data_IF_037559864239
#
_entry.id   IF_037559864239
#
_cell.length_a   1.000
_cell.length_b   1.000
_cell.length_c   1.000
_cell.angle_alpha   90.00
_cell.angle_beta   90.00
_cell.angle_gamma   90.00
#
_symmetry.space_group_name_H-M   'P 1'
#
loop_
_entity.id
_entity.type
_entity.pdbx_description
1 polymer ?
#
# COMPACT_ATOMS: atom_id res chain seq x y z
N UNK A 1 -13.77 -14.40 20.30
CA UNK A 1 -12.71 -13.96 19.93
C UNK A 1 -12.36 -12.86 19.08
N UNK A 2 -12.25 -11.43 19.16
CA UNK A 2 -12.90 -10.42 17.72
C UNK A 2 -11.77 -10.16 17.52
N UNK A 3 -11.36 -10.49 16.52
CA UNK A 3 -10.16 -10.15 15.16
C UNK A 3 -9.76 -9.17 15.09
N UNK A 4 -8.90 -8.06 15.73
CA UNK A 4 -9.42 -6.91 15.37
C UNK A 4 -8.98 -6.38 13.82
N UNK A 5 -9.56 -6.41 13.22
CA UNK A 5 -9.46 -6.62 11.55
C UNK A 5 -8.91 -4.77 11.10
N UNK A 6 -7.54 -4.78 11.35
CA UNK A 6 -6.76 -3.62 10.96
C UNK A 6 -6.89 -3.18 9.86
N UNK A 7 -7.35 -1.58 9.82
CA UNK A 7 -8.16 -0.83 8.19
C UNK A 7 -6.51 -0.12 7.91
N UNK A 8 -6.40 -1.11 6.76
CA UNK A 8 -5.09 -0.52 5.99
C UNK A 8 -5.51 0.33 4.90
N UNK A 9 -4.69 1.33 4.55
CA UNK A 9 -4.68 2.27 3.73
C UNK A 9 -4.02 2.27 2.51
N UNK A 10 -3.94 1.58 1.23
CA UNK A 10 -3.16 1.69 -0.16
C UNK A 10 -2.11 2.83 0.25
N UNK A 11 -0.94 2.27 0.37
CA UNK A 11 0.06 3.11 0.45
C UNK A 11 0.15 3.37 -1.48
N UNK A 12 1.07 4.39 -1.67
CA UNK A 12 1.37 5.25 -3.14
C UNK A 12 2.65 5.74 -3.25
N UNK A 13 3.66 5.52 -3.97
CA UNK A 13 4.91 5.88 -3.71
C UNK A 13 5.47 5.90 -5.04
N UNK A 14 6.14 7.37 -5.23
CA UNK A 14 6.72 7.73 -6.93
C UNK A 14 7.57 8.29 -6.65
N UNK A 15 8.66 7.97 -7.57
CA UNK A 15 10.00 8.20 -7.93
C UNK A 15 10.93 7.52 -6.33
N UNK A 16 11.80 8.57 -5.90
CA UNK A 16 12.23 8.05 -4.71
C UNK A 16 11.67 7.39 -3.59
N UNK A 17 10.49 7.68 -3.48
CA UNK A 17 9.53 7.26 -1.98
C UNK A 17 9.36 5.79 -2.51
N UNK A 18 9.74 5.45 -3.69
CA UNK A 18 9.82 3.60 -3.84
C UNK A 18 10.55 2.94 -3.13
N UNK A 19 12.07 3.91 -2.62
CA UNK A 19 12.71 3.00 -1.57
C UNK A 19 12.16 2.83 -0.09
N UNK A 20 11.26 3.51 0.11
CA UNK A 20 10.06 3.08 1.63
C UNK A 20 9.63 1.63 1.45
N UNK A 21 9.63 1.15 0.36
CA UNK A 21 9.08 -0.45 0.02
C UNK A 21 10.10 -1.55 0.90
N UNK A 22 11.06 -1.37 1.27
CA UNK A 22 11.95 -2.13 2.19
C UNK A 22 11.35 -1.91 3.68
N UNK A 23 11.39 -0.85 3.94
CA UNK A 23 10.69 -0.87 5.28
C UNK A 23 9.04 -1.23 5.74
N UNK A 24 8.23 -1.32 4.55
CA UNK A 24 7.35 -1.69 4.67
C UNK A 24 6.88 -2.94 4.14
N UNK A 25 8.51 -3.92 4.14
CA UNK A 25 8.70 -5.43 3.63
C UNK A 25 7.70 -5.64 2.72
N UNK A 26 7.40 -5.09 1.72
CA UNK A 26 6.66 -4.81 0.03
C UNK A 26 8.23 -5.24 -0.56
N UNK A 27 7.73 -6.69 -1.20
CA UNK A 27 9.42 -7.13 -2.40
C UNK A 27 9.25 -6.10 -3.68
N UNK A 28 10.24 -6.21 -4.27
CA UNK A 28 10.80 -5.21 -5.15
C UNK A 28 9.35 -5.18 -6.85
N UNK A 29 8.71 -6.50 -7.01
CA UNK A 29 7.84 -6.94 -7.60
C UNK A 29 6.44 -5.92 -7.21
N UNK A 30 6.42 -5.01 -5.98
CA UNK A 30 5.60 -4.45 -5.88
C UNK A 30 4.23 -5.84 -5.06
N UNK A 31 2.97 -4.94 -4.53
CA UNK A 31 2.69 -5.46 -4.04
C UNK A 31 0.50 -5.08 -4.07
N UNK A 32 -0.08 -6.31 -4.09
CA UNK A 32 -1.85 -5.87 -4.46
C UNK A 32 -2.39 -4.58 -3.33
N UNK A 33 -2.60 -3.57 -3.96
CA UNK A 33 -2.82 -2.37 -2.78
C UNK A 33 -1.66 -1.08 -2.86
N UNK A 34 -0.64 -1.44 -3.41
CA UNK A 34 0.39 -0.50 -3.39
C UNK A 34 0.17 0.07 -4.93
N UNK A 35 0.06 1.38 -5.48
CA UNK A 35 0.66 2.49 -6.11
C UNK A 35 2.02 2.68 -6.06
N UNK A 36 2.66 2.51 -7.41
CA UNK A 36 3.67 2.79 -7.93
C UNK A 36 3.95 3.31 -8.90
N UNK A 37 4.77 4.06 -9.23
CA UNK A 37 5.24 4.75 -10.42
C UNK A 37 6.35 5.84 -10.51
N UNK A 38 6.94 5.96 -11.88
CA UNK A 38 8.43 7.36 -11.60
C UNK A 38 7.60 8.14 -11.41
N UNK A 39 6.83 8.91 -11.99
CA UNK A 39 6.24 10.29 -11.70
C UNK A 39 4.92 10.13 -11.23
N UNK A 40 4.34 10.86 -10.76
CA UNK A 40 2.97 11.56 -10.21
C UNK A 40 2.20 12.02 -11.70
N UNK A 41 1.28 10.97 -12.23
CA UNK A 41 0.97 11.64 -13.12
C UNK A 41 -0.99 11.12 -12.84
N UNK A 42 -1.49 11.21 -14.11
CA UNK A 42 -2.97 11.27 -13.87
C UNK A 42 -3.87 10.23 -13.52
N UNK A 43 -2.92 9.02 -14.52
CA UNK A 43 -3.16 7.54 -13.88
C UNK A 43 -2.82 7.01 -12.60
N UNK A 44 -1.43 7.83 -12.06
CA UNK A 44 -1.29 7.48 -10.73
C UNK A 44 -2.57 7.67 -9.75
N UNK A 45 -3.00 9.04 -10.22
CA UNK A 45 -3.52 9.64 -9.13
C UNK A 45 -5.24 8.81 -9.39
N UNK A 46 -5.65 8.67 -10.33
CA UNK A 46 -6.62 7.77 -10.35
C UNK A 46 -7.03 6.80 -9.87
N UNK A 47 -5.75 6.10 -10.14
CA UNK A 47 -5.51 4.31 -9.60
C UNK A 47 -5.98 4.97 -7.81
N UNK A 48 -4.88 5.59 -7.36
CA UNK A 48 -4.86 5.78 -5.84
C UNK A 48 -6.22 6.08 -5.21
N UNK A 49 -6.98 7.18 -5.96
CA UNK A 49 -8.30 7.25 -5.29
C UNK A 49 -9.47 6.29 -5.94
N UNK A 50 -9.05 5.44 -7.02
CA UNK A 50 -9.79 4.30 -6.92
C UNK A 50 -9.98 3.10 -5.82
N UNK A 51 -8.56 2.99 -5.06
CA UNK A 51 -8.00 2.16 -4.34
C UNK A 51 -8.41 2.87 -2.70
N UNK A 52 -8.62 3.93 -2.69
CA UNK A 52 -8.91 4.51 -1.57
C UNK A 52 -10.70 4.67 -1.47
N UNK A 53 -11.18 4.83 -2.65
CA UNK A 53 -12.75 4.35 -2.42
C UNK A 53 -13.10 3.15 -2.15
N UNK A 54 -12.08 2.19 -2.42
CA UNK A 54 -12.27 0.95 -1.76
C UNK A 54 -11.95 0.35 -0.44
N UNK A 55 -12.20 1.48 0.44
CA UNK A 55 -11.80 1.89 1.45
C UNK A 55 -10.55 0.90 2.19
N UNK A 56 -10.41 -0.22 2.46
CA UNK A 56 -9.05 -0.61 2.71
C UNK A 56 -8.87 -1.59 1.72
N UNK A 57 -7.34 -2.07 2.08
CA UNK A 57 -6.79 -3.40 1.49
C UNK A 57 -6.63 -4.45 2.35
N UNK A 58 -7.50 -5.08 2.39
CA UNK A 58 -7.84 -6.47 3.03
C UNK A 58 -7.14 -7.32 2.89
N UNK A 59 -6.05 -7.73 1.86
CA UNK A 59 -5.09 -8.30 1.43
C UNK A 59 -3.81 -8.31 2.22
N UNK A 60 -3.43 -7.35 2.93
CA UNK A 60 -2.60 -7.14 3.87
C UNK A 60 -2.37 -7.70 5.44
N UNK A 61 -3.57 -7.66 5.91
CA UNK A 61 -3.79 -7.76 7.61
C UNK A 61 -3.32 -8.89 7.84
N UNK A 62 -2.77 -9.73 7.27
CA UNK A 62 -1.64 -10.97 8.14
C UNK A 62 -0.03 -10.68 7.23
N UNK A 63 -0.08 -9.35 7.43
CA UNK A 63 2.16 -8.83 7.31
C UNK A 63 1.62 -7.51 8.41
N UNK A 64 0.98 -7.29 8.87
CA UNK A 64 1.14 -6.01 9.87
C UNK A 64 1.84 -6.26 11.08
N UNK A 65 1.42 -7.24 11.69
CA UNK A 65 2.42 -8.08 12.69
C UNK A 65 4.22 -8.07 12.38
N UNK A 66 4.08 -8.20 11.54
CA UNK A 66 5.61 -8.39 11.03
C UNK A 66 6.71 -7.22 10.65
N UNK A 67 5.78 -5.99 10.59
CA UNK A 67 6.38 -4.47 10.61
C UNK A 67 6.15 -3.66 12.13
N UNK A 68 7.79 -3.04 12.19
CA UNK A 68 8.12 -2.71 13.35
C UNK A 68 7.68 -0.94 13.09
N UNK A 69 6.23 -1.18 13.80
CA UNK A 69 5.70 0.39 13.38
C UNK A 69 5.41 0.84 15.51
#
# INVERSE_FOLDING_TARGET
MDGHKIRERSPALAGDARRFKAILNIDSQGEKGLVEADNVDHHFMDTLLTLMAAHCVWSRAGKINAIPA
#
